data_IF_746056992691
#
_entry.id   IF_746056992691
#
_cell.length_a   1.000
_cell.length_b   1.000
_cell.length_c   1.000
_cell.angle_alpha   90.00
_cell.angle_beta   90.00
_cell.angle_gamma   90.00
#
_symmetry.space_group_name_H-M   'P 1'
#
loop_
_entity.id
_entity.type
_entity.pdbx_description
1 polymer ?
#
# COMPACT_ATOMS: atom_id res chain seq x y z
N UNK A 1 0.14 8.04 9.90
CA UNK A 1 1.17 7.13 8.90
C UNK A 1 2.05 8.17 8.08
N UNK A 2 2.92 7.82 8.03
CA UNK A 2 3.94 8.59 6.91
C UNK A 2 3.76 7.78 5.68
N UNK A 3 4.67 8.89 5.04
CA UNK A 3 4.78 8.33 3.40
C UNK A 3 5.89 6.85 3.56
N UNK A 4 6.56 6.81 3.81
CA UNK A 4 7.62 6.19 4.16
C UNK A 4 6.98 4.58 4.61
N UNK A 5 5.81 4.74 4.97
CA UNK A 5 5.27 3.50 5.72
C UNK A 5 4.40 2.50 4.84
N UNK A 6 3.92 4.12 4.30
CA UNK A 6 2.73 3.25 2.86
C UNK A 6 3.61 3.07 2.29
N UNK A 7 4.67 3.10 1.73
CA UNK A 7 5.48 2.70 0.56
C UNK A 7 5.89 1.36 0.89
N UNK A 8 6.05 0.95 2.67
CA UNK A 8 7.33 -0.14 2.67
C UNK A 8 5.89 -1.32 2.96
N UNK A 9 4.66 -0.49 3.07
CA UNK A 9 3.15 -1.43 3.00
C UNK A 9 3.20 -1.83 1.84
N UNK A 10 2.89 -0.69 0.88
CA UNK A 10 2.51 -1.15 -0.83
C UNK A 10 3.58 -2.34 -1.23
N UNK A 11 5.10 -2.26 -1.15
CA UNK A 11 5.62 -3.23 -1.34
C UNK A 11 5.19 -4.64 -0.96
N UNK A 12 5.08 -4.76 0.55
CA UNK A 12 4.66 -5.62 0.96
C UNK A 12 3.31 -6.55 0.04
N UNK A 13 2.52 -5.74 -0.14
CA UNK A 13 0.88 -6.06 -1.05
C UNK A 13 2.10 -6.42 -2.27
N UNK A 14 2.60 -5.38 -2.89
CA UNK A 14 3.03 -5.90 -3.76
C UNK A 14 4.06 -7.43 -3.91
N UNK A 15 4.90 -8.00 -3.12
CA UNK A 15 5.10 -8.99 -2.67
C UNK A 15 4.09 -10.10 -2.51
N UNK A 16 3.11 -9.88 -1.84
CA UNK A 16 2.08 -10.87 -1.64
C UNK A 16 2.06 -11.48 -0.66
N UNK A 17 3.45 -10.62 0.43
CA UNK A 17 3.60 -10.82 1.92
C UNK A 17 2.31 -10.46 2.92
N UNK A 18 1.57 -9.47 2.39
CA UNK A 18 0.65 -8.72 2.69
C UNK A 18 -1.01 -8.38 2.22
N UNK A 19 -2.19 -8.32 2.18
CA UNK A 19 -3.07 -7.58 1.49
C UNK A 19 -3.60 -6.76 2.29
N UNK A 20 -4.43 -5.60 1.31
CA UNK A 20 -4.97 -4.31 1.26
C UNK A 20 -5.93 -4.53 2.89
N UNK A 21 -6.63 -5.91 3.22
CA UNK A 21 -7.06 -6.15 3.98
C UNK A 21 -6.85 -5.58 5.45
N UNK A 22 -5.28 -6.32 5.54
CA UNK A 22 -4.24 -5.87 6.42
C UNK A 22 -4.09 -4.89 7.13
N UNK A 23 -3.97 -3.77 6.37
CA UNK A 23 -4.01 -2.14 6.63
C UNK A 23 -5.18 -1.75 7.38
N UNK A 24 -4.94 -0.97 8.32
CA UNK A 24 -5.91 -0.51 8.94
C UNK A 24 -6.71 0.68 8.14
N UNK A 25 -8.07 0.91 8.16
CA UNK A 25 -9.03 1.39 6.90
C UNK A 25 -8.72 2.78 6.63
N UNK A 26 -8.25 3.23 7.57
CA UNK A 26 -7.99 4.83 7.51
C UNK A 26 -6.74 5.37 6.89
N UNK A 27 -5.77 4.08 6.73
CA UNK A 27 -4.25 3.85 5.92
C UNK A 27 -4.37 3.70 4.99
N UNK A 28 -5.86 2.88 4.33
CA UNK A 28 -5.75 2.08 2.90
C UNK A 28 -5.35 2.94 1.42
N UNK A 29 -6.12 4.28 1.93
CA UNK A 29 -6.04 5.47 0.61
C UNK A 29 -4.19 5.52 0.60
N UNK A 30 -3.76 5.66 1.71
CA UNK A 30 -2.37 6.52 1.71
C UNK A 30 -1.60 5.35 1.02
N UNK A 31 -1.71 3.98 1.07
CA UNK A 31 -1.30 2.97 0.45
C UNK A 31 -1.39 2.45 -0.74
N UNK A 32 -2.96 2.74 -0.80
CA UNK A 32 -3.04 2.54 -2.44
C UNK A 32 -2.13 3.88 -3.02
N UNK A 33 -2.51 5.06 -3.01
CA UNK A 33 -1.73 5.77 -3.34
C UNK A 33 -0.02 5.66 -3.66
N UNK A 34 0.56 5.42 -2.98
CA UNK A 34 1.78 4.67 -3.01
C UNK A 34 2.40 3.40 -4.02
N UNK A 35 1.06 3.00 -4.02
CA UNK A 35 1.05 1.53 -4.80
C UNK A 35 1.29 2.01 -6.07
N UNK A 36 0.25 2.79 -6.63
CA UNK A 36 -0.06 3.84 -7.88
C UNK A 36 1.40 3.93 -8.14
N UNK A 37 1.58 4.93 -7.33
CA UNK A 37 2.81 5.41 -7.78
C UNK A 37 4.28 4.50 -8.01
N UNK A 38 4.73 3.77 -7.07
CA UNK A 38 5.95 2.71 -7.33
C UNK A 38 5.25 2.10 -8.73
N UNK A 39 4.28 1.36 -8.45
CA UNK A 39 4.51 0.07 -9.48
C UNK A 39 3.07 0.41 -11.00
N UNK A 40 2.88 1.55 -10.62
CA UNK A 40 2.17 1.99 -12.28
C UNK A 40 0.87 1.22 -11.62
N UNK A 41 0.72 0.16 -11.29
CA UNK A 41 -0.73 -0.17 -10.85
C UNK A 41 -2.11 0.38 -10.47
N UNK A 42 -3.23 0.29 -9.89
CA UNK A 42 -4.16 0.36 -8.97
C UNK A 42 -4.24 -0.97 -8.15
N UNK A 43 -3.82 -0.65 -6.85
CA UNK A 43 -4.27 -1.53 -5.86
C UNK A 43 -5.76 -1.75 -5.87
N UNK A 44 -6.66 -2.68 -6.29
CA UNK A 44 -7.63 -3.26 -5.85
C UNK A 44 -8.65 -3.81 -4.67
#
# INVERSE_FOLDING_TARGET
MTKAKARILARCIYRGSKAIEDVDEQYRNAVREQYLLLFGEELV
#
